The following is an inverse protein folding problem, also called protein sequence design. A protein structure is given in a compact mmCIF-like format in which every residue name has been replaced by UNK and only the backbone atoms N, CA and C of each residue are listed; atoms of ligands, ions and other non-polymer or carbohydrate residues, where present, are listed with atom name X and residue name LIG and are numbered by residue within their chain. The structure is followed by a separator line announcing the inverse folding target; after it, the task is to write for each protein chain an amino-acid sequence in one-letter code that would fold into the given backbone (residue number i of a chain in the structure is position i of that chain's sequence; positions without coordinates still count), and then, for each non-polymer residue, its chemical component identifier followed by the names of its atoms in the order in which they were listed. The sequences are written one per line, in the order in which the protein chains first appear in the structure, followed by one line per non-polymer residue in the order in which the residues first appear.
data_IF_619190742049
#
_entry.id   IF_619190742049
#
_cell.length_a   1.000
_cell.length_b   1.000
_cell.length_c   1.000
_cell.angle_alpha   90.00
_cell.angle_beta   90.00
_cell.angle_gamma   90.00
#
_symmetry.space_group_name_H-M   'P 1'
#
loop_
_entity.id
_entity.type
_entity.pdbx_description
1 polymer ?
#
# COMPACT_ATOMS: atom_id res chain seq x y z
N UNK A 1 14.74 12.77 -45.33
CA UNK A 1 14.59 11.53 -43.79
C UNK A 1 13.44 12.68 -43.07
N UNK A 2 12.58 11.85 -42.67
CA UNK A 2 12.02 12.18 -41.84
C UNK A 2 11.76 11.60 -40.84
N UNK A 3 11.96 12.73 -39.36
CA UNK A 3 11.75 12.36 -37.70
C UNK A 3 10.58 12.32 -37.55
N UNK A 4 10.49 10.92 -37.42
CA UNK A 4 9.09 10.43 -36.49
C UNK A 4 9.07 11.17 -35.01
N UNK A 5 8.63 11.97 -34.70
CA UNK A 5 8.73 12.36 -33.65
C UNK A 5 7.54 10.94 -32.73
N UNK A 6 8.23 10.15 -31.69
CA UNK A 6 7.26 9.36 -31.04
C UNK A 6 6.64 10.18 -29.84
N UNK A 7 5.34 10.74 -29.80
CA UNK A 7 4.74 11.18 -28.63
C UNK A 7 4.46 10.38 -28.16
N UNK A 8 5.40 10.36 -26.82
CA UNK A 8 5.07 9.27 -25.61
C UNK A 8 3.94 9.62 -24.58
N UNK A 9 2.29 9.40 -24.70
CA UNK A 9 1.50 9.79 -23.94
C UNK A 9 2.16 9.64 -22.78
N UNK A 10 2.56 9.87 -21.73
CA UNK A 10 2.29 9.57 -20.42
C UNK A 10 1.25 9.71 -19.37
N UNK A 11 0.05 8.93 -19.68
CA UNK A 11 -0.89 9.53 -18.68
C UNK A 11 -0.75 9.83 -17.18
N UNK A 12 -1.45 11.18 -17.12
CA UNK A 12 -1.58 11.84 -16.03
C UNK A 12 -1.69 11.32 -14.92
N UNK A 13 -1.08 11.48 -13.73
CA UNK A 13 -1.56 10.20 -12.61
C UNK A 13 -2.97 10.34 -12.51
N UNK A 14 -3.70 9.65 -12.19
CA UNK A 14 -5.34 9.51 -11.81
C UNK A 14 -5.00 9.94 -10.12
N UNK A 15 -5.44 11.21 -9.79
CA UNK A 15 -5.31 11.72 -8.40
C UNK A 15 -6.52 10.81 -7.60
N UNK A 16 -6.45 10.36 -6.69
CA UNK A 16 -7.40 9.22 -5.33
C UNK A 16 -7.45 9.36 -4.02
N UNK A 17 -8.14 9.52 -3.01
CA UNK A 17 -8.02 9.29 -1.93
C UNK A 17 -8.67 8.43 -1.34
N UNK A 18 -8.65 7.14 -0.79
CA UNK A 18 -8.76 6.20 0.20
C UNK A 18 -7.74 5.76 0.69
N UNK A 19 -8.35 4.95 1.56
CA UNK A 19 -7.50 4.05 2.47
C UNK A 19 -7.08 2.44 2.71
N UNK A 20 -6.65 2.29 3.06
CA UNK A 20 -6.11 0.84 3.50
C UNK A 20 -5.49 0.60 4.87
N UNK A 21 -5.69 -1.14 5.39
CA UNK A 21 -4.93 -1.41 6.45
C UNK A 21 -4.01 -2.59 6.23
N UNK A 22 -2.84 -2.42 7.15
CA UNK A 22 -1.80 -3.21 7.05
C UNK A 22 -1.14 -3.49 8.48
N UNK A 23 -0.29 -4.73 8.65
CA UNK A 23 0.21 -5.02 9.47
C UNK A 23 1.34 -5.75 9.49
N UNK A 24 2.26 -5.12 10.30
CA UNK A 24 4.00 -6.63 9.87
C UNK A 24 3.73 -6.76 11.37
N UNK A 25 4.51 -8.14 11.60
CA UNK A 25 4.85 -9.16 12.83
C UNK A 25 6.23 -9.58 13.03
N UNK A 26 7.10 -9.53 13.51
CA UNK A 26 8.21 -9.47 13.80
C UNK A 26 8.03 -10.99 15.01
N UNK A 27 8.60 -11.86 14.96
CA UNK A 27 8.75 -12.64 15.62
C UNK A 27 6.87 -12.83 17.08
N UNK A 28 6.19 -12.57 16.11
CA UNK A 28 4.76 -12.59 16.89
C UNK A 28 4.34 -11.20 17.76
N UNK A 29 5.49 -10.52 17.54
CA UNK A 29 4.98 -8.71 17.83
C UNK A 29 5.01 -8.12 16.58
N UNK A 30 3.84 -7.31 16.81
CA UNK A 30 3.23 -6.60 16.01
C UNK A 30 4.83 -5.26 15.91
N UNK A 31 4.98 -4.79 14.74
CA UNK A 31 5.99 -3.45 15.00
C UNK A 31 4.93 -2.48 14.81
N UNK A 32 5.56 -1.34 15.62
CA UNK A 32 4.82 0.36 15.99
C UNK A 32 5.42 0.90 14.81
N UNK A 33 4.18 1.18 13.77
CA UNK A 33 4.73 2.20 12.55
C UNK A 33 3.76 3.79 12.88
N UNK A 34 3.06 3.87 14.57
CA UNK A 34 3.09 4.95 14.87
C UNK A 34 3.55 6.39 15.08
N UNK A 35 5.21 5.67 15.16
CA UNK A 35 6.02 7.30 14.98
C UNK A 35 5.94 7.81 14.17
N UNK A 36 6.45 9.46 14.55
CA UNK A 36 6.41 10.55 13.36
C UNK A 36 7.68 10.40 12.64
N UNK A 37 8.57 9.26 12.87
CA UNK A 37 9.95 8.94 11.47
C UNK A 37 8.90 8.02 10.78
N UNK A 38 7.80 7.90 10.32
CA UNK A 38 7.01 7.18 9.60
C UNK A 38 6.17 7.94 8.98
N UNK A 39 5.14 8.77 9.30
CA UNK A 39 4.54 10.22 9.59
C UNK A 39 4.93 10.88 8.25
N UNK A 40 4.10 11.34 7.27
CA UNK A 40 3.77 12.71 6.46
C UNK A 40 3.29 13.66 7.26
N UNK A 41 3.60 14.59 7.02
CA UNK A 41 2.84 16.51 7.22
C UNK A 41 1.91 16.10 6.09
N UNK A 42 0.41 16.62 6.79
CA UNK A 42 -0.46 16.45 5.80
C UNK A 42 -0.81 17.84 5.32
N UNK A 43 0.48 18.43 4.61
CA UNK A 43 0.26 19.99 3.95
C UNK A 43 0.62 19.72 2.55
N UNK A 44 0.41 18.76 1.70
CA UNK A 44 0.85 18.87 0.43
C UNK A 44 -0.15 18.74 -0.88
N UNK A 45 -1.51 18.54 -0.38
CA UNK A 45 -2.69 18.38 -1.22
C UNK A 45 -2.99 19.27 -2.47
N UNK A 46 -2.05 20.50 -2.58
CA UNK A 46 -2.24 21.08 -3.45
C UNK A 46 -1.00 21.29 -4.79
N UNK A 47 -0.29 20.37 -4.58
CA UNK A 47 1.45 20.25 -5.29
C UNK A 47 0.68 19.42 -6.67
N UNK A 48 0.70 20.07 -7.94
CA UNK A 48 0.49 19.44 -9.18
C UNK A 48 1.75 19.27 -10.28
N UNK A 49 2.96 19.95 -9.45
CA UNK A 49 4.30 19.38 -10.10
C UNK A 49 5.39 19.87 -9.04
N UNK A 50 6.10 18.27 -9.64
CA UNK A 50 7.27 17.85 -8.03
C UNK A 50 6.61 17.10 -6.89
N UNK A 51 5.48 16.26 -7.73
CA UNK A 51 4.86 14.97 -6.60
C UNK A 51 6.07 14.12 -6.49
N UNK A 52 6.26 14.37 -4.98
CA UNK A 52 7.26 13.03 -3.97
C UNK A 52 6.76 11.71 -4.18
N UNK A 53 7.53 10.71 -3.96
CA UNK A 53 6.72 9.45 -3.62
C UNK A 53 5.66 9.13 -2.63
N UNK A 54 6.41 10.02 -1.20
CA UNK A 54 5.93 10.40 -0.23
C UNK A 54 4.32 10.97 -0.13
N UNK A 55 4.13 11.69 -1.35
CA UNK A 55 2.87 12.46 -1.91
C UNK A 55 2.08 11.56 -2.07
N UNK A 56 1.95 10.51 -2.78
CA UNK A 56 1.03 9.36 -3.48
C UNK A 56 0.54 8.07 -2.63
N UNK A 57 1.36 8.10 -1.41
CA UNK A 57 1.14 7.01 -0.41
C UNK A 57 1.90 7.19 0.99
N UNK A 58 1.19 7.01 2.00
CA UNK A 58 1.81 7.26 2.79
C UNK A 58 1.01 7.02 4.30
N UNK A 59 1.51 7.14 5.42
CA UNK A 59 0.64 7.32 6.78
C UNK A 59 0.92 8.91 7.54
N UNK A 60 -0.06 9.20 8.64
CA UNK A 60 -0.19 9.86 9.04
C UNK A 60 -1.33 9.68 10.24
N UNK A 61 -1.23 11.18 11.18
CA UNK A 61 -1.88 10.53 12.37
C UNK A 61 -1.42 10.07 13.45
N UNK A 62 -0.54 9.31 13.57
CA UNK A 62 -0.01 8.16 14.33
C UNK A 62 -0.48 7.09 14.18
N UNK A 63 -1.29 7.17 13.32
CA UNK A 63 -1.83 5.33 12.76
C UNK A 63 -1.04 4.90 12.03
N UNK A 64 -0.24 3.80 12.42
CA UNK A 64 0.59 2.62 11.87
C UNK A 64 0.16 2.11 10.95
N UNK A 65 -1.04 1.66 11.20
CA UNK A 65 -1.51 0.21 10.60
C UNK A 65 -2.60 0.87 9.57
N UNK A 66 -2.57 2.46 9.23
CA UNK A 66 -3.84 3.06 8.35
C UNK A 66 -3.00 3.72 7.32
N UNK A 67 -2.98 3.54 6.03
CA UNK A 67 -2.25 3.97 5.16
C UNK A 67 -3.23 5.39 4.30
N UNK A 68 -2.84 5.78 3.94
CA UNK A 68 -3.41 7.15 2.29
C UNK A 68 -3.00 6.66 0.83
N UNK A 69 -3.73 6.77 0.16
CA UNK A 69 -3.42 6.55 -1.30
C UNK A 69 -3.39 7.85 -1.40
N UNK A 70 -3.01 8.47 -2.74
CA UNK A 70 -3.32 10.21 -2.97
C UNK A 70 -3.24 9.96 -4.76
N UNK A 71 -2.35 8.59 -5.24
CA UNK A 71 -2.35 8.78 -6.85
C UNK A 71 -2.53 6.66 -6.96
N UNK A 72 -3.44 6.76 -7.74
CA UNK A 72 -3.64 5.38 -8.30
C UNK A 72 -2.49 4.69 -8.57
N UNK A 73 -2.45 3.34 -8.49
CA UNK A 73 -1.63 2.30 -8.99
C UNK A 73 -0.01 2.57 -7.79
N UNK A 74 -0.69 3.41 -6.67
CA UNK A 74 0.96 3.10 -5.44
C UNK A 74 0.36 1.70 -5.40
N UNK A 75 1.81 1.42 -4.94
CA UNK A 75 1.80 0.12 -4.31
C UNK A 75 1.98 -0.45 -3.19
N UNK A 76 2.04 -1.37 -2.61
CA UNK A 76 2.53 -1.82 -1.00
C UNK A 76 4.33 -1.34 -1.05
N UNK A 77 4.91 -1.95 -2.67
CA UNK A 77 6.26 -1.26 -2.42
C UNK A 77 6.29 -0.04 -2.44
N UNK A 78 5.60 1.02 -2.97
CA UNK A 78 6.03 2.25 -2.66
C UNK A 78 5.64 2.84 -1.40
N UNK A 79 4.48 2.39 -0.41
CA UNK A 79 4.77 2.58 0.81
C UNK A 79 5.92 1.86 1.56
N UNK A 80 6.20 1.10 1.85
CA UNK A 80 7.26 0.52 2.40
C UNK A 80 8.55 1.19 2.18
N UNK A 81 8.73 1.27 0.68
CA UNK A 81 9.83 2.25 0.42
C UNK A 81 9.98 4.07 1.22
N UNK A 82 8.44 4.17 1.00
CA UNK A 82 8.71 5.69 1.28
C UNK A 82 8.69 5.67 3.35
N UNK A 83 8.49 4.32 4.05
CA UNK A 83 9.00 4.20 5.48
C UNK A 83 10.07 3.55 5.81
N UNK A 84 11.13 3.69 4.83
CA UNK A 84 12.10 2.89 4.70
C UNK A 84 12.47 1.49 5.28
N UNK A 85 11.92 0.83 4.22
CA UNK A 85 11.53 -0.94 4.53
C UNK A 85 11.59 -1.15 3.14
N UNK A 86 11.49 -2.32 2.88
CA UNK A 86 12.33 -3.46 1.57
C UNK A 86 11.27 -4.12 1.92
N UNK A 87 10.60 -4.80 0.99
CA UNK A 87 9.77 -5.68 0.93
C UNK A 87 10.26 -6.77 -0.53
N UNK A 88 10.35 -8.18 -0.23
CA UNK A 88 10.73 -9.04 -1.19
C UNK A 88 9.84 -10.46 -0.94
N UNK A 89 9.94 -11.06 -1.74
CA UNK A 89 9.79 -12.39 -2.26
C UNK A 89 10.45 -13.52 -0.91
N UNK A 90 11.71 -13.21 -0.16
CA UNK A 90 12.43 -13.92 0.56
C UNK A 90 12.98 -13.13 1.47
N UNK A 91 12.54 -11.85 1.83
CA UNK A 91 13.10 -10.66 2.48
C UNK A 91 12.14 -9.74 3.03
N UNK A 92 12.24 -9.14 3.88
CA UNK A 92 11.60 -8.12 4.77
C UNK A 92 13.14 -6.88 5.34
N UNK A 93 12.99 -5.86 4.76
CA UNK A 93 14.05 -5.10 5.87
C UNK A 93 13.32 -3.41 6.64
N UNK A 94 13.94 -3.37 7.76
CA UNK A 94 13.48 -2.01 8.52
C UNK A 94 14.75 -1.47 8.78
N UNK A 95 14.67 0.09 8.02
CA UNK A 95 15.83 0.51 7.63
C UNK A 95 16.88 0.32 7.39
N UNK A 96 17.79 0.54 7.40
CA UNK A 96 19.51 0.30 6.83
C UNK A 96 19.83 -1.03 8.19
N UNK A 97 19.18 -1.56 8.54
CA UNK A 97 19.88 -2.25 10.11
C UNK A 97 19.51 -3.15 9.85
N UNK A 98 18.83 -3.81 9.69
CA UNK A 98 17.97 -5.33 9.71
C UNK A 98 17.35 -5.69 8.13
N UNK A 99 18.12 -6.98 8.10
CA UNK A 99 16.94 -7.72 6.89
C UNK A 99 16.75 -9.51 7.61
N UNK A 100 15.39 -9.59 7.25
CA UNK A 100 14.95 -11.05 8.14
C UNK A 100 14.53 -11.55 6.93
N UNK A 101 15.53 -12.82 6.69
CA UNK A 101 15.41 -13.75 5.27
C UNK A 101 14.82 -15.02 5.70
N UNK A 102 13.93 -15.34 5.00
CA UNK A 102 13.04 -16.67 5.34
C UNK A 102 13.99 -17.74 5.31
N UNK A 103 14.00 -18.82 6.14
CA UNK A 103 15.01 -19.98 6.73
C UNK A 103 13.93 -21.29 7.05
N UNK A 104 14.69 -22.26 7.11
CA UNK A 104 13.88 -23.39 7.76
C UNK A 104 13.03 -23.66 8.96
N UNK A 105 13.18 -21.82 9.77
CA UNK A 105 12.73 -22.10 11.00
C UNK A 105 12.26 -20.43 10.72
N UNK A 106 12.40 -19.64 10.24
CA UNK A 106 11.85 -18.22 10.41
C UNK A 106 10.87 -18.83 8.81
N UNK A 107 9.88 -18.05 8.95
CA UNK A 107 8.98 -17.95 7.32
C UNK A 107 8.48 -16.71 7.61
N UNK A 108 8.71 -16.13 6.08
CA UNK A 108 8.20 -14.62 5.77
C UNK A 108 6.85 -14.77 4.68
N UNK A 109 5.42 -14.75 5.40
CA UNK A 109 4.30 -15.09 5.18
C UNK A 109 3.77 -13.75 4.47
N UNK A 110 2.82 -13.40 3.29
CA UNK A 110 2.18 -12.18 3.04
C UNK A 110 0.89 -12.77 3.14
N UNK A 111 -0.12 -12.31 3.31
CA UNK A 111 -1.47 -12.47 3.69
C UNK A 111 -2.30 -10.99 3.11
N UNK A 112 -2.78 -11.14 1.56
CA UNK A 112 -3.74 -9.83 1.37
C UNK A 112 -4.96 -10.04 1.02
N UNK A 113 -5.60 -9.56 1.57
CA UNK A 113 -7.18 -9.74 1.38
C UNK A 113 -7.35 -11.17 2.04
N UNK A 114 -6.94 -11.87 3.01
CA UNK A 114 -7.51 -13.27 3.54
C UNK A 114 -6.15 -14.18 2.70
N UNK A 115 -5.71 -13.75 1.24
CA UNK A 115 -4.91 -15.10 0.39
C UNK A 115 -3.58 -14.64 0.73
N UNK A 116 -2.84 -15.76 0.54
CA UNK A 116 -1.09 -16.07 0.59
C UNK A 116 -1.03 -15.32 -0.83
N UNK A 117 -0.08 -15.01 -0.58
CA UNK A 117 0.48 -14.07 -2.26
C UNK A 117 2.15 -14.19 -1.68
N UNK A 118 3.14 -14.57 -2.78
CA UNK A 118 4.48 -14.43 -2.90
C UNK A 118 5.32 -13.21 -2.66
N UNK A 119 4.66 -12.06 -2.95
CA UNK A 119 5.16 -10.67 -2.52
C UNK A 119 4.27 -9.85 -3.23
N UNK A 120 4.08 -9.46 -2.24
CA UNK A 120 2.78 -7.98 -2.54
C UNK A 120 3.82 -6.58 -3.05
N UNK A 121 5.25 -6.38 -3.20
CA UNK A 121 5.36 -5.07 -3.58
C UNK A 121 5.01 -4.53 -4.92
N UNK A 122 4.73 -5.18 -5.88
CA UNK A 122 4.27 -4.76 -7.18
C UNK A 122 2.41 -4.88 -7.08
N UNK A 123 1.89 -5.57 -6.06
CA UNK A 123 0.24 -5.14 -6.32
C UNK A 123 0.13 -3.90 -5.55
N UNK A 124 -0.81 -3.09 -6.50
CA UNK A 124 -1.48 -1.89 -6.61
C UNK A 124 -2.32 -1.75 -5.25
N UNK A 125 -2.49 -0.82 -4.34
CA UNK A 125 -3.29 -0.69 -3.21
C UNK A 125 -4.64 0.17 -3.60
N UNK A 126 -5.71 -0.88 -3.46
CA UNK A 126 -6.96 -0.98 -3.47
C UNK A 126 -7.73 -0.31 -2.36
N UNK A 127 -8.86 0.64 -2.40
CA UNK A 127 -9.72 1.22 -1.53
C UNK A 127 -10.08 -0.44 -0.58
N UNK A 128 -9.79 -0.11 0.73
CA UNK A 128 -9.75 -1.38 1.78
C UNK A 128 -9.17 -2.41 1.93
N UNK A 129 -8.03 -2.61 1.20
CA UNK A 129 -7.37 -3.69 0.87
C UNK A 129 -6.78 -3.53 2.59
N UNK A 130 -6.15 -4.98 2.98
CA UNK A 130 -5.39 -5.42 4.07
C UNK A 130 -4.65 -6.50 3.57
N UNK A 131 -3.31 -5.91 4.00
CA UNK A 131 -2.12 -6.56 4.20
C UNK A 131 -1.68 -7.07 5.22
N UNK A 132 -1.16 -8.28 5.47
CA UNK A 132 -0.62 -8.94 6.86
C UNK A 132 0.93 -9.49 6.24
N UNK A 133 1.98 -9.14 6.84
CA UNK A 133 3.46 -9.03 6.59
C UNK A 133 3.80 -10.23 8.19
N UNK A 134 4.07 -11.21 7.77
CA UNK A 134 4.37 -11.99 8.95
C UNK A 134 5.84 -12.28 8.93
N UNK A 135 6.94 -12.10 9.56
CA UNK A 135 8.24 -12.54 9.83
C UNK A 135 7.95 -13.36 11.28
N UNK A 136 8.87 -14.75 11.48
CA UNK A 136 8.89 -15.87 12.58
C UNK A 136 8.51 -17.58 12.10
N UNK A 137 8.27 -17.67 13.48
CA UNK A 137 8.03 -19.16 13.66
C UNK A 137 6.29 -19.19 13.07
N UNK A 138 6.25 -20.61 12.97
CA UNK A 138 4.18 -20.94 12.60
C UNK A 138 4.13 -21.14 11.58
N UNK A 139 3.36 -22.56 11.03
CA UNK A 139 2.89 -22.37 9.51
C UNK A 139 2.06 -21.10 8.92
N UNK A 140 2.25 -21.42 7.65
CA UNK A 140 1.46 -20.22 6.93
C UNK A 140 0.17 -20.39 7.37
N UNK A 141 -0.45 -21.70 7.44
CA UNK A 141 -1.90 -22.28 7.54
C UNK A 141 -2.42 -21.12 9.44
N UNK A 142 -1.53 -21.32 10.04
CA UNK A 142 -1.92 -21.23 11.60
C UNK A 142 -1.70 -19.26 11.45
N UNK A 143 -1.07 -19.09 10.72
CA UNK A 143 -1.03 -17.08 10.54
C UNK A 143 -1.90 -16.90 9.74
N UNK A 144 -2.20 -17.76 8.77
CA UNK A 144 -3.52 -16.98 8.07
C UNK A 144 -5.10 -17.45 8.41
N UNK A 145 -4.95 -18.63 9.61
CA UNK A 145 -6.11 -18.61 10.48
C UNK A 145 -6.36 -17.33 11.50
N UNK A 146 -5.20 -16.50 11.71
CA UNK A 146 -5.39 -14.81 12.60
C UNK A 146 -5.35 -13.80 11.92
N UNK A 147 -5.36 -13.83 10.66
CA UNK A 147 -5.17 -12.66 10.09
C UNK A 147 -6.09 -11.43 9.87
N UNK A 148 -7.34 -12.20 9.98
CA UNK A 148 -8.50 -11.02 10.12
C UNK A 148 -8.54 -10.11 11.47
N UNK A 149 -7.90 -10.99 13.03
CA UNK A 149 -7.52 -9.97 14.16
C UNK A 149 -6.55 -9.72 13.88
N UNK A 150 -5.27 -9.67 13.46
CA UNK A 150 -4.27 -9.35 13.28
C UNK A 150 -4.38 -8.14 12.37
N UNK A 151 -4.93 -7.67 11.50
CA UNK A 151 -4.78 -6.74 10.73
C UNK A 151 -6.38 -5.67 11.17
N UNK A 152 -6.74 -4.23 11.37
CA UNK A 152 -7.66 -3.77 11.22
C UNK A 152 -7.99 -4.12 10.06
N UNK A 153 -9.84 -3.56 10.06
CA UNK A 153 -10.16 -3.51 8.75
C UNK A 153 -11.20 -2.18 8.81
N UNK A 154 -10.68 -1.02 9.74
CA UNK A 154 -10.99 0.06 9.64
C UNK A 154 -11.15 1.12 9.14
N UNK A 155 -10.65 0.97 7.54
CA UNK A 155 -10.24 1.80 6.61
C UNK A 155 -11.41 2.37 6.21
N UNK A 156 -12.64 1.56 5.61
CA UNK A 156 -13.95 1.93 5.21
C UNK A 156 -15.12 3.36 6.33
N UNK A 157 -14.19 2.98 7.23
CA UNK A 157 -14.14 4.40 8.28
C UNK A 157 -13.81 5.41 7.57
N UNK A 158 -12.64 5.60 8.00
CA UNK A 158 -11.92 6.80 7.50
C UNK A 158 -12.27 7.42 6.03
N UNK A 159 -12.62 6.40 4.63
CA UNK A 159 -12.90 6.73 3.79
C UNK A 159 -14.42 7.44 3.65
N UNK A 160 -15.03 7.69 4.75
CA UNK A 160 -16.14 8.18 5.09
C UNK A 160 -16.23 9.70 6.00
N UNK A 161 -15.04 9.74 6.91
CA UNK A 161 -14.40 11.06 7.59
C UNK A 161 -14.08 11.64 7.32
N UNK A 162 -14.39 13.05 7.61
CA UNK A 162 -13.23 14.11 7.09
C UNK A 162 -11.91 13.97 7.39
N UNK A 163 -10.76 13.77 6.61
CA UNK A 163 -9.35 13.87 7.00
C UNK A 163 -8.46 15.03 6.36
N UNK A 164 -7.91 15.15 6.89
CA UNK A 164 -6.91 16.52 6.94
C UNK A 164 -6.24 16.16 5.70
N UNK A 165 -6.00 14.98 5.39
CA UNK A 165 -4.94 14.67 4.22
C UNK A 165 -5.88 14.64 2.69
N UNK A 166 -7.41 14.75 3.21
CA UNK A 166 -8.36 14.94 2.01
C UNK A 166 -8.07 16.51 1.25
N UNK A 167 -7.32 16.18 -0.23
CA UNK A 167 -7.52 16.84 -1.24
C UNK A 167 -9.08 17.21 -1.31
N UNK A 168 -9.57 18.51 -1.49
CA UNK A 168 -11.41 18.95 -1.21
C UNK A 168 -11.77 19.04 -2.65
N UNK A 169 -11.23 17.14 -3.37
CA UNK A 169 -11.83 17.17 -4.68
C UNK A 169 -12.36 15.64 -4.06
N UNK A 170 -13.42 15.47 -3.43
CA UNK A 170 -14.23 14.42 -3.36
C UNK A 170 -15.29 14.15 -4.30
N UNK A 171 -14.87 14.43 -5.52
CA UNK A 171 -15.42 14.22 -7.10
C UNK A 171 -15.83 12.51 -7.30
N UNK A 172 -15.23 11.88 -6.83
CA UNK A 172 -15.50 10.25 -7.75
C UNK A 172 -15.47 9.53 -6.42
N UNK A 173 -15.92 9.69 -5.51
CA UNK A 173 -16.40 8.63 -4.28
C UNK A 173 -17.52 7.23 -4.64
N UNK A 174 -18.04 7.86 -5.46
CA UNK A 174 -18.89 7.65 -6.21
C UNK A 174 -19.21 6.71 -7.35
N UNK A 175 -17.61 6.63 -8.50
CA UNK A 175 -17.37 5.80 -9.14
C UNK A 175 -16.17 4.92 -8.98
N UNK A 176 -15.65 4.77 -7.63
CA UNK A 176 -14.73 3.78 -7.11
C UNK A 176 -15.44 2.06 -7.94
N UNK A 177 -16.51 2.23 -8.38
CA UNK A 177 -17.09 0.72 -9.04
C UNK A 177 -16.40 0.90 -10.60
N UNK A 178 -15.97 1.84 -10.93
CA UNK A 178 -15.57 2.36 -12.50
C UNK A 178 -14.20 2.12 -12.61
N UNK A 179 -13.69 1.73 -11.90
CA UNK A 179 -12.07 1.57 -12.31
C UNK A 179 -11.96 0.16 -12.47
N UNK A 180 -13.03 -0.37 -12.27
CA UNK A 180 -13.37 -2.38 -12.85
C UNK A 180 -13.68 -2.53 -14.44
N UNK A 181 -14.21 -0.97 -15.21
CA UNK A 181 -14.06 -1.78 -16.57
C UNK A 181 -12.76 -1.22 -17.58
N UNK A 182 -11.34 -1.17 -16.50
CA UNK A 182 -10.70 -0.61 -17.84
C UNK A 182 -9.48 -1.50 -18.05
N UNK A 183 -9.64 -2.89 -16.67
CA UNK A 183 -8.89 -3.64 -17.07
C UNK A 183 -9.75 -5.36 -17.72
N UNK A 184 -10.84 -5.04 -18.17
CA UNK A 184 -11.93 -5.60 -18.56
C UNK A 184 -12.05 -6.02 -20.76
N UNK A 185 -11.22 -4.34 -20.77
CA UNK A 185 -11.04 -4.01 -22.36
C UNK A 185 -9.88 -4.81 -23.09
N UNK A 186 -9.31 -4.85 -22.36
CA UNK A 186 -7.57 -5.34 -22.30
C UNK A 186 -7.90 -7.29 -22.97
N UNK A 187 -8.75 -7.88 -22.39
CA UNK A 187 -8.83 -9.36 -22.01
C UNK A 187 -9.71 -10.15 -23.36
N UNK A 188 -10.07 -9.13 -24.31
CA UNK A 188 -11.73 -9.53 -24.59
C UNK A 188 -10.91 -9.12 -26.35
N UNK A 189 -10.13 -8.35 -26.89
CA UNK A 189 -9.82 -7.97 -28.02
C UNK A 189 -8.07 -7.54 -28.17
N UNK A 190 -6.99 -8.60 -28.01
CA UNK A 190 -5.87 -9.11 -28.29
C UNK A 190 -5.56 -10.78 -28.50
#
# INVERSE_FOLDING_TARGET
MSISATYIFTPRPYMVHYHANFAVYIEGKEWDFSPSSYMEEVSRCNITEGVLPADRIHLHDNKGGLLHVHMAASTWGDLFANIGWGIGSDYLSSGYNSIYLADTTHHLYYIYNGTIVMNPANISVASTDRLLIWYGTGTQQEVLAKWDTLVDSDAIEYNKKDDPASCSVNTYGWLSPIANPIMEWIEHHG
#
